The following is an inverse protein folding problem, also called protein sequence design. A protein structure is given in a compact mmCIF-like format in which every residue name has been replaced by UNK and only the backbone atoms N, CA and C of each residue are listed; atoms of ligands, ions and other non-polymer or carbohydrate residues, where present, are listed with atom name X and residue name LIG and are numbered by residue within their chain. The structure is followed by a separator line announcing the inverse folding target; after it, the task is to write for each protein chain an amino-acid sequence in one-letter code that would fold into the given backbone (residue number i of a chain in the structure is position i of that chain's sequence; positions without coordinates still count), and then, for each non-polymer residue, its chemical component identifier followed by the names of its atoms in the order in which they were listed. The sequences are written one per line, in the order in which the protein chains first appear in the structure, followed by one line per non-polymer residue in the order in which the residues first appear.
data_IF_862251154691
#
_entry.id   IF_862251154691
#
_cell.length_a   1.000
_cell.length_b   1.000
_cell.length_c   1.000
_cell.angle_alpha   90.00
_cell.angle_beta   90.00
_cell.angle_gamma   90.00
#
_symmetry.space_group_name_H-M   'P 1'
#
loop_
_entity.id
_entity.type
_entity.pdbx_description
1 polymer ?
#
# COMPACT_ATOMS: atom_id res chain seq x y z
N UNK A 1 -0.90 17.95 -15.36
CA UNK A 1 -1.55 18.40 -14.27
C UNK A 1 -2.23 19.70 -14.82
N UNK A 2 -1.24 20.93 -15.18
CA UNK A 2 -1.17 21.94 -15.87
C UNK A 2 -2.90 21.81 -16.97
N UNK A 3 -2.99 20.59 -17.56
CA UNK A 3 -4.16 21.11 -18.19
C UNK A 3 -5.79 20.68 -17.51
N UNK A 4 -4.94 19.54 -16.52
CA UNK A 4 -6.44 19.40 -15.30
C UNK A 4 -6.93 20.43 -14.90
N UNK A 5 -5.58 21.52 -14.05
CA UNK A 5 -5.81 23.22 -13.64
C UNK A 5 -6.96 23.65 -14.24
N UNK A 6 -6.39 23.95 -15.62
CA UNK A 6 -7.39 24.82 -16.90
C UNK A 6 -8.73 24.24 -16.49
N UNK A 7 -8.96 23.44 -17.13
CA UNK A 7 -10.48 22.69 -16.60
C UNK A 7 -11.21 23.24 -15.31
N UNK A 8 -10.25 22.62 -13.73
CA UNK A 8 -10.85 22.72 -12.65
C UNK A 8 -11.11 24.77 -12.44
N UNK A 9 -10.38 25.60 -13.27
CA UNK A 9 -10.48 26.89 -13.25
C UNK A 9 -11.66 27.32 -14.36
N UNK A 10 -11.11 26.84 -15.55
CA UNK A 10 -11.66 27.90 -16.77
C UNK A 10 -12.92 27.16 -16.84
N UNK A 11 -13.50 25.93 -16.59
CA UNK A 11 -13.89 24.80 -17.12
C UNK A 11 -13.79 24.87 -18.96
N UNK A 12 -12.39 24.75 -19.54
CA UNK A 12 -12.25 24.54 -20.71
C UNK A 12 -11.42 23.41 -20.85
N UNK A 13 -11.30 22.83 -21.83
CA UNK A 13 -10.41 21.80 -22.61
C UNK A 13 -9.75 21.74 -24.00
N UNK A 14 -9.11 21.46 -24.39
CA UNK A 14 -8.93 21.28 -26.02
C UNK A 14 -8.72 19.43 -26.35
N UNK A 15 -8.94 19.31 -26.94
CA UNK A 15 -8.88 17.58 -28.02
C UNK A 15 -7.29 17.69 -28.54
N UNK A 16 -6.68 16.82 -28.00
CA UNK A 16 -5.37 16.04 -28.41
C UNK A 16 -5.33 16.07 -30.00
N UNK A 17 -4.33 17.12 -30.32
CA UNK A 17 -4.16 17.61 -31.95
C UNK A 17 -5.58 18.52 -32.02
N UNK A 18 -6.20 19.10 -31.40
CA UNK A 18 -7.21 20.22 -31.68
C UNK A 18 -6.69 21.47 -30.86
N UNK A 19 -6.53 22.58 -31.73
CA UNK A 19 -6.90 24.04 -30.89
C UNK A 19 -8.22 24.48 -30.72
N UNK A 20 -9.32 23.60 -30.92
CA UNK A 20 -10.72 24.32 -30.28
C UNK A 20 -10.76 24.24 -28.75
N UNK A 21 -11.40 25.03 -28.21
CA UNK A 21 -11.42 24.87 -27.13
C UNK A 21 -12.71 24.84 -26.36
N UNK A 22 -13.52 23.45 -25.98
CA UNK A 22 -14.57 23.42 -25.63
C UNK A 22 -14.84 23.48 -23.83
N UNK A 23 -16.03 23.97 -23.71
CA UNK A 23 -16.54 23.85 -22.40
C UNK A 23 -16.93 22.54 -21.79
N UNK A 24 -16.93 22.80 -20.10
CA UNK A 24 -17.30 21.40 -19.86
C UNK A 24 -17.91 22.10 -18.36
N UNK A 25 -19.17 21.63 -18.35
CA UNK A 25 -19.98 21.88 -16.78
C UNK A 25 -20.09 20.49 -16.39
N UNK A 26 -18.82 19.97 -15.91
CA UNK A 26 -18.58 19.20 -14.84
C UNK A 26 -18.37 19.06 -13.18
N UNK A 27 -18.77 17.73 -12.50
CA UNK A 27 -18.49 17.72 -10.79
C UNK A 27 -17.17 16.62 -10.85
N UNK A 28 -15.74 17.22 -10.67
CA UNK A 28 -14.80 16.19 -11.09
C UNK A 28 -14.70 15.87 -9.49
N UNK A 29 -14.74 14.21 -9.09
CA UNK A 29 -14.24 13.40 -7.69
C UNK A 29 -13.14 12.73 -8.54
N UNK A 30 -12.13 13.37 -7.52
CA UNK A 30 -10.81 12.76 -8.10
C UNK A 30 -10.36 11.87 -6.81
N UNK A 31 -9.81 10.41 -6.85
CA UNK A 31 -9.35 9.32 -5.93
C UNK A 31 -8.01 9.00 -6.21
N UNK A 32 -7.23 9.45 -5.20
CA UNK A 32 -5.75 8.47 -4.70
C UNK A 32 -5.51 8.00 -3.27
N UNK A 33 -4.61 7.08 -3.54
CA UNK A 33 -4.09 6.15 -2.28
C UNK A 33 -2.59 7.39 -1.86
N UNK A 34 -2.53 7.71 -2.43
CA UNK A 34 -0.89 8.69 -1.89
C UNK A 34 -1.50 10.23 -1.34
N UNK A 35 -0.70 10.63 -0.48
CA UNK A 35 -0.79 11.68 0.65
C UNK A 35 -0.25 13.09 -0.44
N UNK A 36 -1.46 13.42 -0.57
CA UNK A 36 -1.03 14.39 -1.78
C UNK A 36 -0.10 16.07 -1.27
N UNK A 37 -0.01 16.55 0.12
CA UNK A 37 0.22 17.09 0.56
C UNK A 37 1.66 16.78 1.06
N UNK A 38 2.32 15.54 0.84
CA UNK A 38 3.36 15.08 1.16
C UNK A 38 4.14 15.30 -0.45
N UNK A 39 3.47 14.51 -1.59
CA UNK A 39 3.64 14.85 -2.96
C UNK A 39 3.68 16.21 -3.41
N UNK A 40 3.46 17.42 -2.84
CA UNK A 40 3.70 18.69 -2.91
C UNK A 40 4.82 18.99 -2.46
N UNK A 41 5.34 18.78 -1.25
CA UNK A 41 6.36 19.09 -0.16
C UNK A 41 7.46 18.71 -1.35
N UNK A 42 7.41 17.21 -1.95
CA UNK A 42 8.30 16.83 -3.00
C UNK A 42 8.94 17.26 -4.59
N UNK A 43 7.93 18.25 -4.53
CA UNK A 43 7.87 18.94 -5.50
C UNK A 43 7.14 17.79 -7.38
N UNK A 44 6.61 16.41 -5.93
CA UNK A 44 5.52 15.88 -7.61
C UNK A 44 4.35 16.50 -7.62
N UNK A 45 3.87 17.19 -7.03
CA UNK A 45 2.36 17.63 -7.25
C UNK A 45 2.15 19.26 -7.48
N UNK A 46 1.57 19.69 -8.22
CA UNK A 46 1.63 21.44 -7.85
C UNK A 46 0.41 21.75 -6.84
N UNK A 47 1.11 22.45 -6.38
CA UNK A 47 0.18 23.18 -5.13
C UNK A 47 -0.91 23.95 -5.39
N UNK A 48 -1.43 24.38 -6.50
CA UNK A 48 -2.37 25.54 -7.16
C UNK A 48 -3.20 24.01 -7.35
N UNK A 49 -3.02 22.78 -7.99
CA UNK A 49 -4.13 21.89 -8.61
C UNK A 49 -4.23 21.23 -6.82
N UNK A 50 -3.42 20.77 -5.99
CA UNK A 50 -3.80 20.37 -4.60
C UNK A 50 -4.87 21.28 -4.04
N UNK A 51 -4.81 22.59 -3.87
CA UNK A 51 -5.66 23.61 -3.27
C UNK A 51 -7.07 23.59 -4.36
N UNK A 52 -6.90 23.44 -5.60
CA UNK A 52 -8.40 23.25 -6.44
C UNK A 52 -9.18 21.93 -5.96
N UNK A 53 -7.91 20.37 -6.05
CA UNK A 53 -8.69 19.41 -5.79
C UNK A 53 -9.33 19.23 -4.34
N UNK A 54 -8.83 19.58 -2.97
CA UNK A 54 -8.72 19.01 -2.03
C UNK A 54 -9.42 20.38 -1.01
N UNK A 55 -10.55 21.16 -1.99
CA UNK A 55 -11.29 21.80 -1.58
C UNK A 55 -12.37 20.85 0.02
N UNK A 56 -13.01 19.53 -0.87
CA UNK A 56 -13.20 19.15 0.04
C UNK A 56 -12.79 17.36 -0.39
N UNK A 57 -12.03 17.06 0.95
CA UNK A 57 -11.76 15.87 1.14
C UNK A 57 -12.11 15.02 2.03
N UNK A 58 -12.27 13.77 1.63
CA UNK A 58 -12.82 12.64 2.01
C UNK A 58 -11.37 11.54 2.45
N UNK A 59 -11.11 11.34 3.13
CA UNK A 59 -10.44 10.22 3.96
C UNK A 59 -11.15 8.81 4.22
N UNK A 60 -10.88 7.62 3.29
CA UNK A 60 -11.97 6.86 3.83
C UNK A 60 -10.80 5.46 4.21
N UNK A 61 -11.14 5.50 6.16
CA UNK A 61 -10.09 4.46 6.38
C UNK A 61 -9.49 3.16 6.41
N UNK A 62 -8.46 2.98 6.50
CA UNK A 62 -7.95 1.44 6.68
C UNK A 62 -9.21 0.24 6.95
N UNK A 63 -9.00 -1.04 6.34
CA UNK A 63 -9.74 -2.25 6.86
C UNK A 63 -9.20 -2.25 8.59
N UNK A 64 -7.67 -2.10 8.54
CA UNK A 64 -7.19 -2.24 9.66
C UNK A 64 -7.73 -1.35 11.17
N UNK A 65 -7.24 0.09 10.47
CA UNK A 65 -8.47 1.13 11.55
C UNK A 65 -10.25 0.83 11.53
N UNK A 66 -10.32 0.83 10.88
CA UNK A 66 -12.02 0.04 10.95
C UNK A 66 -12.17 -1.36 11.87
N UNK A 67 -11.51 -2.20 11.75
CA UNK A 67 -11.47 -3.22 12.77
C UNK A 67 -11.02 -3.04 13.92
N UNK A 68 -10.00 -1.87 14.45
CA UNK A 68 -10.09 -1.42 15.59
C UNK A 68 -10.71 -1.02 16.13
N UNK A 69 -11.36 0.10 15.32
CA UNK A 69 -12.68 0.85 15.96
C UNK A 69 -13.77 -0.01 16.25
N UNK A 70 -14.08 -1.21 15.59
CA UNK A 70 -15.22 -2.57 16.16
C UNK A 70 -14.95 -3.83 15.98
N UNK A 71 -15.10 -4.65 16.40
CA UNK A 71 -14.11 -6.11 16.58
C UNK A 71 -15.08 -6.59 15.67
N UNK A 72 -16.46 -6.26 15.04
CA UNK A 72 -17.57 -7.07 14.61
C UNK A 72 -16.97 -6.70 13.01
N UNK A 73 -16.74 -5.42 12.74
CA UNK A 73 -16.99 -5.01 11.45
C UNK A 73 -15.99 -6.11 10.43
N UNK A 74 -14.84 -7.01 10.68
CA UNK A 74 -14.28 -7.95 10.32
C UNK A 74 -15.66 -8.87 10.24
N UNK A 75 -16.25 -9.75 10.78
CA UNK A 75 -17.34 -10.73 10.53
C UNK A 75 -18.36 -10.03 9.54
N UNK A 76 -18.53 -9.01 10.07
CA UNK A 76 -19.34 -8.16 8.95
C UNK A 76 -18.80 -7.92 7.45
N UNK A 77 -17.91 -8.10 7.12
CA UNK A 77 -16.84 -7.70 5.96
C UNK A 77 -16.79 -9.22 5.29
N UNK A 78 -16.34 -9.87 6.24
CA UNK A 78 -16.38 -11.40 5.48
C UNK A 78 -17.53 -12.28 5.36
N UNK A 79 -18.88 -11.57 5.91
CA UNK A 79 -20.09 -12.29 5.62
C UNK A 79 -20.52 -11.97 3.77
N UNK A 80 -20.02 -10.43 4.01
CA UNK A 80 -20.57 -9.79 2.43
C UNK A 80 -19.52 -10.14 1.69
N UNK A 81 -18.41 -10.30 1.58
CA UNK A 81 -17.40 -11.13 0.84
C UNK A 81 -18.03 -12.63 0.38
N UNK A 82 -18.33 -13.54 1.81
CA UNK A 82 -18.49 -14.91 1.45
C UNK A 82 -19.64 -14.95 0.53
N UNK A 83 -20.71 -14.04 0.63
CA UNK A 83 -22.08 -13.49 -0.13
C UNK A 83 -21.68 -14.25 -1.50
N UNK A 84 -20.86 -12.60 -1.79
CA UNK A 84 -20.64 -12.80 -3.33
C UNK A 84 -19.57 -13.68 -3.61
N UNK A 85 -19.09 -14.44 -2.87
CA UNK A 85 -18.15 -15.17 -3.61
C UNK A 85 -18.78 -16.93 -3.79
N UNK A 86 -19.58 -17.15 -2.74
CA UNK A 86 -20.23 -18.61 -2.81
C UNK A 86 -22.20 -18.67 -2.45
N UNK A 87 -22.41 -17.00 -2.56
CA UNK A 87 -23.86 -17.09 -2.61
C UNK A 87 -24.44 -17.38 -1.02
N UNK A 88 -25.80 -16.69 -0.87
CA UNK A 88 -26.18 -16.42 0.40
C UNK A 88 -26.52 -17.87 1.37
N UNK A 89 -26.90 -18.60 0.78
CA UNK A 89 -26.53 -20.02 1.36
C UNK A 89 -25.45 -20.26 2.33
N UNK A 90 -24.26 -20.55 1.83
CA UNK A 90 -23.23 -20.64 2.23
C UNK A 90 -22.24 -19.83 3.25
N UNK A 91 -22.59 -18.68 2.63
CA UNK A 91 -21.89 -16.98 3.21
C UNK A 91 -21.69 -17.11 4.57
N UNK A 92 -22.85 -17.59 5.55
CA UNK A 92 -22.65 -18.04 6.91
C UNK A 92 -21.64 -18.91 7.64
N UNK A 93 -21.56 -20.31 6.66
CA UNK A 93 -20.57 -21.02 7.34
C UNK A 93 -19.53 -20.44 6.48
N UNK A 94 -18.96 -20.27 5.75
CA UNK A 94 -18.06 -19.78 4.99
C UNK A 94 -17.25 -18.61 5.93
N UNK A 95 -17.87 -17.55 6.22
CA UNK A 95 -17.34 -16.69 6.89
C UNK A 95 -16.67 -17.15 8.26
N UNK A 96 -17.56 -17.84 8.77
CA UNK A 96 -16.83 -18.53 10.14
C UNK A 96 -15.83 -19.17 9.95
N UNK A 97 -15.96 -19.80 8.96
CA UNK A 97 -14.69 -20.92 8.86
C UNK A 97 -13.62 -19.77 8.51
N UNK A 98 -13.12 -19.08 7.80
CA UNK A 98 -12.33 -17.44 7.37
C UNK A 98 -12.27 -17.20 8.30
N UNK A 99 -13.01 -16.52 9.66
CA UNK A 99 -12.69 -15.36 10.60
C UNK A 99 -12.01 -16.73 11.75
N UNK A 100 -12.15 -17.79 12.11
CA UNK A 100 -11.14 -19.19 12.43
C UNK A 100 -10.08 -19.16 11.78
N UNK A 101 -9.50 -19.08 10.82
CA UNK A 101 -8.39 -19.52 9.97
C UNK A 101 -7.51 -18.18 9.91
N UNK A 102 -8.36 -17.16 9.88
CA UNK A 102 -7.38 -15.38 10.15
C UNK A 102 -6.69 -15.67 11.77
N UNK A 103 -7.77 -15.74 12.42
CA UNK A 103 -7.39 -16.00 13.70
C UNK A 103 -6.03 -17.06 14.21
N UNK A 104 -6.17 -18.09 13.78
CA UNK A 104 -5.30 -18.74 13.89
C UNK A 104 -3.99 -18.81 13.44
N UNK A 105 -3.93 -18.17 12.26
CA UNK A 105 -2.69 -18.02 10.78
C UNK A 105 -2.15 -16.76 10.54
N UNK A 106 -2.97 -15.80 11.01
CA UNK A 106 -2.26 -14.55 10.61
C UNK A 106 -2.13 -13.93 12.29
N UNK A 107 -1.14 -12.97 12.55
CA UNK A 107 -0.54 -12.49 13.30
C UNK A 107 -2.05 -11.23 14.13
N UNK A 108 -2.31 -11.39 15.50
CA UNK A 108 -3.71 -10.35 15.75
C UNK A 108 -3.78 -9.05 15.62
N UNK A 109 -2.64 -8.66 15.07
CA UNK A 109 -2.30 -7.17 14.39
C UNK A 109 -1.71 -7.42 12.87
N UNK A 110 -2.23 -7.81 12.32
CA UNK A 110 -2.23 -8.10 11.03
C UNK A 110 -2.51 -6.88 10.33
N UNK A 111 -1.85 -5.85 9.75
CA UNK A 111 -2.38 -4.70 9.29
C UNK A 111 -2.90 -4.60 7.86
N UNK A 112 -3.29 -5.59 7.02
CA UNK A 112 -4.04 -5.90 5.92
C UNK A 112 -3.74 -4.85 4.60
N UNK A 113 -2.46 -4.66 4.24
CA UNK A 113 -1.94 -3.72 3.66
C UNK A 113 -2.86 -3.69 2.03
N UNK A 114 -3.23 -4.90 1.43
CA UNK A 114 -4.13 -4.66 0.72
C UNK A 114 -5.60 -4.11 0.50
N UNK A 115 -5.80 -3.70 1.82
CA UNK A 115 -7.15 -3.58 2.24
C UNK A 115 -8.04 -4.80 1.86
N UNK A 116 -9.53 -4.11 1.60
CA UNK A 116 -10.68 -5.25 1.91
C UNK A 116 -10.17 -5.97 0.24
N UNK A 117 -9.59 -5.49 -0.84
CA UNK A 117 -8.75 -6.24 -1.72
C UNK A 117 -7.99 -7.66 -1.02
N UNK A 118 -7.51 -7.71 -0.08
CA UNK A 118 -6.60 -8.14 -0.19
C UNK A 118 -7.44 -9.29 1.29
N UNK A 119 -8.34 -9.20 1.60
CA UNK A 119 -9.57 -9.40 2.32
C UNK A 119 -10.36 -11.00 1.81
N UNK A 120 -11.08 -9.71 0.71
CA UNK A 120 -11.19 -10.46 -0.48
C UNK A 120 -10.53 -12.00 -1.30
N UNK A 121 -9.02 -11.34 -1.64
CA UNK A 121 -8.28 -12.67 -1.81
C UNK A 121 -7.91 -13.68 -0.99
N UNK A 122 -8.03 -13.17 0.60
CA UNK A 122 -7.87 -14.81 1.24
C UNK A 122 -9.23 -15.08 1.58
N UNK A 123 -10.34 -14.55 1.33
CA UNK A 123 -11.14 -15.82 1.14
C UNK A 123 -11.31 -16.69 -0.09
N UNK A 124 -10.94 -16.29 -1.13
CA UNK A 124 -11.26 -16.63 -2.26
C UNK A 124 -10.25 -17.80 -2.09
N UNK A 125 -8.91 -17.25 -1.81
CA UNK A 125 -8.08 -18.71 -1.30
C UNK A 125 -8.47 -19.54 -0.60
N UNK A 126 -9.23 -19.36 0.40
CA UNK A 126 -9.49 -20.47 1.41
C UNK A 126 -10.28 -21.12 0.64
N UNK A 127 -11.35 -20.79 -0.03
CA UNK A 127 -12.43 -20.95 -0.62
C UNK A 127 -11.68 -22.52 -1.80
N UNK A 128 -10.71 -21.91 -2.33
CA UNK A 128 -9.70 -22.87 -3.38
C UNK A 128 -8.96 -23.76 -2.85
N UNK A 129 -8.09 -23.55 -1.87
CA UNK A 129 -6.63 -24.21 -1.48
C UNK A 129 -7.15 -24.38 -0.36
N UNK A 130 -7.89 -23.98 1.06
CA UNK A 130 -8.15 -23.80 2.21
C UNK A 130 -6.52 -23.28 2.94
N UNK A 131 -6.10 -22.56 2.23
CA UNK A 131 -4.97 -21.80 2.88
C UNK A 131 -4.85 -20.45 2.33
N UNK A 132 -4.37 -19.25 2.68
CA UNK A 132 -3.95 -17.96 2.48
C UNK A 132 -2.63 -17.77 2.80
N UNK A 133 -1.79 -17.13 1.60
CA UNK A 133 -0.26 -16.74 2.10
C UNK A 133 -0.10 -14.96 2.00
N UNK A 134 -0.27 -14.10 2.63
CA UNK A 134 0.13 -12.99 2.64
C UNK A 134 1.28 -12.47 1.86
N UNK A 135 0.80 -11.82 0.29
CA UNK A 135 2.16 -11.00 -0.02
C UNK A 135 3.40 -10.40 0.00
N UNK A 136 2.93 -9.68 1.68
CA UNK A 136 3.72 -9.10 2.49
C UNK A 136 4.43 -9.50 3.51
N UNK A 137 4.06 -10.69 3.57
CA UNK A 137 5.14 -11.35 4.80
C UNK A 137 6.37 -11.60 4.56
N UNK A 138 6.98 -11.39 3.45
CA UNK A 138 8.91 -11.51 3.41
C UNK A 138 9.06 -10.09 3.73
N UNK A 139 8.19 -9.00 3.70
CA UNK A 139 8.89 -7.58 4.60
C UNK A 139 8.51 -7.40 6.17
N UNK A 140 7.86 -7.56 6.73
CA UNK A 140 7.35 -7.45 7.71
C UNK A 140 7.78 -8.10 8.70
N UNK A 141 8.08 -9.50 8.79
CA UNK A 141 8.89 -10.07 10.12
C UNK A 141 10.48 -9.78 9.95
N UNK A 142 11.10 -8.97 8.87
CA UNK A 142 12.08 -8.77 8.96
C UNK A 142 12.48 -7.46 9.70
N UNK A 143 11.44 -6.07 9.00
CA UNK A 143 11.56 -4.97 9.95
C UNK A 143 10.98 -4.78 11.25
N UNK A 144 9.85 -5.28 11.61
CA UNK A 144 9.27 -4.77 12.44
C UNK A 144 10.15 -5.36 14.44
N UNK A 145 11.11 -6.76 13.57
CA UNK A 145 11.47 -7.44 14.78
C UNK A 145 13.30 -7.07 14.49
N UNK A 146 13.62 -6.14 13.65
CA UNK A 146 14.97 -4.93 13.23
C UNK A 146 14.62 -3.88 13.79
N UNK A 147 13.37 -3.25 14.13
CA UNK A 147 13.19 -2.37 14.67
C UNK A 147 12.90 -2.04 16.17
N UNK A 148 12.51 -3.25 16.35
CA UNK A 148 12.65 -3.71 17.95
C UNK A 148 13.98 -3.87 18.40
N UNK A 149 14.64 -4.67 17.91
CA UNK A 149 16.27 -4.95 18.11
C UNK A 149 16.87 -3.66 18.41
N UNK A 150 16.86 -2.99 17.00
CA UNK A 150 17.51 -1.24 17.36
C UNK A 150 16.85 -0.48 18.26
N UNK A 151 15.77 -0.30 18.42
CA UNK A 151 14.76 0.27 19.93
C UNK A 151 15.90 -0.21 20.92
N UNK A 152 15.92 -1.50 20.98
CA UNK A 152 16.24 -2.64 22.12
C UNK A 152 18.35 -2.60 22.22
N UNK A 153 18.64 -1.30 21.18
CA UNK A 153 20.14 -2.00 21.36
C UNK A 153 21.08 -3.04 21.14
N UNK A 154 20.17 -3.89 20.62
CA UNK A 154 20.57 -5.77 20.58
C UNK A 154 21.70 -5.95 19.14
N UNK A 155 21.39 -5.54 18.50
CA UNK A 155 21.86 -5.47 17.21
C UNK A 155 23.35 -5.48 17.14
N UNK A 156 24.71 -5.96 16.25
CA UNK A 156 25.83 -5.71 15.97
C UNK A 156 25.62 -4.76 14.97
N UNK A 157 26.92 -3.65 15.13
CA UNK A 157 26.79 -2.66 14.16
C UNK A 157 26.92 -3.03 12.28
N UNK A 158 27.43 -4.00 12.09
CA UNK A 158 26.87 -4.80 10.78
C UNK A 158 26.15 -5.64 10.45
N UNK A 159 25.29 -5.99 11.11
CA UNK A 159 24.08 -6.20 10.89
C UNK A 159 22.60 -5.18 10.92
N UNK A 160 23.40 -4.28 11.67
CA UNK A 160 22.52 -2.74 11.11
C UNK A 160 23.04 -2.00 9.78
N UNK A 161 24.27 -2.25 9.71
CA UNK A 161 24.78 -1.68 8.41
C UNK A 161 24.24 -2.03 7.09
N UNK A 162 24.24 -4.27 7.20
CA UNK A 162 23.57 -4.68 6.12
C UNK A 162 21.99 -4.46 6.33
N UNK A 163 21.36 -4.76 7.27
CA UNK A 163 20.24 -4.11 7.11
C UNK A 163 19.48 -3.16 6.49
N UNK A 164 20.60 -1.58 7.06
CA UNK A 164 20.23 -0.20 6.57
C UNK A 164 20.40 -0.46 4.22
N UNK A 165 21.33 -0.92 4.46
CA UNK A 165 21.59 -0.74 3.24
C UNK A 165 20.53 -1.73 2.22
N UNK A 166 20.43 -3.29 2.37
CA UNK A 166 19.40 -3.51 2.11
C UNK A 166 17.64 -3.07 2.24
N UNK A 167 17.30 -2.16 2.90
CA UNK A 167 16.52 -1.35 2.59
C UNK A 167 16.26 -0.57 1.92
N UNK A 168 17.25 0.63 1.84
CA UNK A 168 17.57 1.45 1.25
C UNK A 168 17.77 0.86 -0.55
N UNK A 169 18.34 -0.08 -0.43
CA UNK A 169 18.18 -0.87 -2.11
C UNK A 169 17.13 -1.48 -2.36
N UNK A 170 16.02 -2.02 -1.60
CA UNK A 170 15.09 -2.69 -1.90
C UNK A 170 14.19 -1.44 -2.74
N UNK A 171 13.97 -0.23 -1.57
CA UNK A 171 13.03 0.74 -2.04
C UNK A 171 13.92 1.41 -3.41
N UNK A 172 14.92 1.15 -3.66
CA UNK A 172 15.39 2.48 -4.54
C UNK A 172 15.67 1.54 -5.70
N UNK A 173 15.82 0.29 -5.85
CA UNK A 173 15.85 -0.69 -6.79
C UNK A 173 17.36 -0.87 -7.86
N UNK A 174 18.24 -0.27 -7.10
CA UNK A 174 19.34 0.24 -8.07
C UNK A 174 20.41 0.53 -7.19
N UNK A 175 21.56 -0.44 -7.28
CA UNK A 175 22.98 0.00 -6.59
C UNK A 175 23.10 1.56 -6.60
N UNK A 176 23.36 2.62 -8.07
CA UNK A 176 23.44 3.69 -8.42
C UNK A 176 22.47 4.77 -7.09
N UNK A 177 21.33 4.48 -7.42
CA UNK A 177 20.87 5.68 -6.50
C UNK A 177 20.62 5.03 -4.99
N UNK A 178 20.66 3.99 -4.33
CA UNK A 178 20.50 3.52 -3.25
C UNK A 178 22.18 4.07 -2.73
N UNK A 179 23.05 3.94 -3.37
CA UNK A 179 24.49 4.76 -3.04
C UNK A 179 24.70 5.81 -3.24
N UNK A 180 23.55 6.33 -3.85
CA UNK A 180 23.81 8.20 -3.60
C UNK A 180 22.99 8.41 -2.49
N UNK A 181 21.83 7.70 -2.34
CA UNK A 181 21.10 8.03 -1.14
C UNK A 181 21.88 7.72 0.24
N UNK A 182 22.85 6.96 0.41
CA UNK A 182 23.43 6.49 1.63
C UNK A 182 24.77 7.13 1.60
N UNK A 183 25.08 8.23 0.64
CA UNK A 183 26.46 8.67 0.76
C UNK A 183 27.65 7.89 0.11
N UNK A 184 28.05 6.84 -0.09
CA UNK A 184 29.00 5.45 -0.11
C UNK A 184 28.84 5.29 -1.43
N UNK A 185 29.97 4.35 -2.08
CA UNK A 185 30.06 4.17 -3.21
C UNK A 185 29.50 2.78 -4.04
N UNK A 186 28.70 2.16 -4.54
CA UNK A 186 28.16 1.57 -5.33
C UNK A 186 28.66 0.29 -5.22
N UNK A 187 30.42 -0.19 -5.06
CA UNK A 187 31.22 -0.59 -4.98
C UNK A 187 30.81 -1.22 -3.47
N UNK A 188 31.14 -0.49 -2.63
CA UNK A 188 31.30 -0.49 -1.00
C UNK A 188 29.38 -1.30 -0.65
N UNK A 189 28.71 -0.32 -1.15
CA UNK A 189 27.08 -0.92 -1.20
C UNK A 189 26.86 -2.39 -1.53
N UNK A 190 28.05 -3.08 -2.73
CA UNK A 190 27.45 -4.04 -3.03
C UNK A 190 28.17 -5.27 -2.18
N UNK A 191 29.01 -4.84 -1.14
CA UNK A 191 29.99 -5.74 -0.10
C UNK A 191 29.02 -5.56 0.96
N UNK A 192 27.86 -4.85 0.94
CA UNK A 192 27.77 -4.90 2.72
C UNK A 192 26.03 -5.30 2.60
N UNK A 193 25.85 -5.78 1.33
CA UNK A 193 24.10 -6.36 0.83
C UNK A 193 24.74 -7.88 0.60
N UNK A 194 24.20 -8.86 1.42
CA UNK A 194 24.39 -10.15 1.40
C UNK A 194 23.93 -10.77 -0.24
N UNK A 195 24.36 -11.63 -1.19
CA UNK A 195 23.98 -12.02 -2.26
C UNK A 195 22.11 -12.13 -2.30
N UNK A 196 21.64 -11.62 -2.62
CA UNK A 196 20.08 -12.23 -2.53
C UNK A 196 20.10 -13.07 -3.65
N UNK A 197 19.77 -13.88 -3.63
CA UNK A 197 19.11 -14.90 -4.86
C UNK A 197 17.85 -14.16 -5.51
N UNK A 198 17.91 -13.07 -6.11
CA UNK A 198 17.21 -12.11 -6.91
C UNK A 198 16.37 -13.17 -7.72
N UNK A 199 15.46 -14.36 -7.68
CA UNK A 199 14.61 -14.92 -8.66
C UNK A 199 13.14 -13.63 -9.19
N UNK A 200 13.77 -13.29 -10.10
CA UNK A 200 13.28 -12.56 -10.94
C UNK A 200 12.60 -13.38 -11.66
N UNK A 201 11.13 -13.33 -11.53
CA UNK A 201 9.98 -13.79 -12.42
C UNK A 201 8.95 -12.59 -12.63
#
# INVERSE_FOLDING_TARGET
QVKLLRVLQEGTFSRVGSNETLRSDVRIVAATNKDLAEEVSLGHFREDLYYRLCADKIVTPSLDDQIAGDPEELEHMLQFIAKRVVGESMAPSLAVDVHNWIRKELPANYPWPGNIRELEQCVRNIVIRNEYRPATTRHTKSSAKLENAVGKRSLKLNELIEWYCTTVYAETGSYEHAARKLGVDPRTLKTKIPAINIIIF
#
